data_IF_659347702444
#
_entry.id   IF_659347702444
#
_cell.length_a   1.000
_cell.length_b   1.000
_cell.length_c   1.000
_cell.angle_alpha   90.00
_cell.angle_beta   90.00
_cell.angle_gamma   90.00
#
_symmetry.space_group_name_H-M   'P 1'
#
loop_
_entity.id
_entity.type
_entity.pdbx_description
1 polymer ?
#
# COMPACT_ATOMS: atom_id res chain seq x y z
N UNK A 1 3.63 -4.07 -5.45
CA UNK A 1 2.66 -4.11 -4.34
C UNK A 1 1.46 -3.97 -4.86
N UNK A 2 -0.24 -3.91 -4.20
CA UNK A 2 -1.20 -4.09 -3.80
C UNK A 2 -1.83 -3.18 -2.89
N UNK A 3 -3.39 -2.76 -2.45
CA UNK A 3 -3.38 -1.99 -1.84
C UNK A 3 -4.00 -3.39 -1.15
N UNK A 4 -3.73 -3.96 0.34
CA UNK A 4 -3.92 -4.60 0.78
C UNK A 4 -5.77 -5.06 0.88
N UNK A 5 -6.09 -4.39 0.93
CA UNK A 5 -8.19 -3.97 0.86
C UNK A 5 -9.00 -3.96 -0.18
N UNK A 6 -8.30 -3.31 -1.00
CA UNK A 6 -8.93 -2.95 -2.33
C UNK A 6 -8.13 -3.80 -3.33
N UNK A 7 -6.94 -4.32 -3.40
CA UNK A 7 -6.35 -4.82 -4.51
C UNK A 7 -5.93 -3.94 -5.35
N UNK A 8 -6.25 -2.73 -5.66
CA UNK A 8 -6.04 -1.59 -6.46
C UNK A 8 -3.91 -1.45 -6.86
N UNK A 9 -3.65 -1.60 -8.12
CA UNK A 9 -2.39 -1.38 -7.87
C UNK A 9 -1.92 0.26 -7.96
N UNK A 10 -1.00 0.78 -7.22
CA UNK A 10 -0.55 2.05 -7.42
C UNK A 10 -1.42 3.28 -8.39
N UNK A 11 -1.09 2.69 -9.65
CA UNK A 11 -1.71 3.04 -10.93
C UNK A 11 -2.95 3.82 -11.31
N UNK A 12 -3.57 2.30 -10.46
CA UNK A 12 -5.13 2.22 -10.52
C UNK A 12 -6.03 3.51 -9.31
N UNK A 13 -4.95 3.97 -8.92
CA UNK A 13 -5.40 5.07 -7.45
C UNK A 13 -5.18 6.28 -8.17
N UNK A 14 -6.05 7.02 -8.24
CA UNK A 14 -6.19 8.10 -9.30
C UNK A 14 -5.01 9.13 -8.55
N UNK A 15 -5.41 9.19 -7.07
CA UNK A 15 -4.66 9.98 -6.39
C UNK A 15 -3.44 9.65 -6.58
N UNK A 16 -2.89 8.69 -6.49
CA UNK A 16 -1.44 8.36 -6.49
C UNK A 16 -0.39 8.19 -7.87
N UNK A 17 -1.46 7.92 -9.15
CA UNK A 17 -1.11 8.17 -10.44
C UNK A 17 -1.15 9.56 -10.32
N UNK A 18 -1.52 10.54 -10.28
CA UNK A 18 -1.39 12.74 -10.09
C UNK A 18 -0.37 12.53 -9.17
N UNK A 19 -0.32 12.50 -7.85
CA UNK A 19 0.61 12.91 -7.42
C UNK A 19 2.41 12.58 -7.66
N UNK A 20 2.16 11.31 -8.35
CA UNK A 20 3.73 10.48 -8.93
C UNK A 20 3.85 11.54 -10.31
N UNK A 21 2.44 11.62 -11.00
CA UNK A 21 3.16 12.47 -12.11
C UNK A 21 3.23 13.85 -11.84
N UNK A 22 2.90 14.24 -11.52
CA UNK A 22 3.48 15.68 -10.76
C UNK A 22 4.71 16.13 -10.14
N UNK A 23 5.49 14.78 -9.48
CA UNK A 23 6.53 14.61 -8.98
C UNK A 23 7.52 13.99 -10.08
N UNK A 24 7.00 13.65 -11.18
CA UNK A 24 7.84 13.19 -12.14
C UNK A 24 8.63 11.41 -12.18
N UNK A 25 7.64 10.94 -11.24
CA UNK A 25 8.02 9.45 -10.81
C UNK A 25 7.01 8.02 -11.30
N UNK A 26 6.91 7.13 -11.46
CA UNK A 26 5.99 6.14 -11.40
C UNK A 26 5.42 6.17 -9.95
N UNK A 27 4.28 5.54 -9.93
CA UNK A 27 2.98 5.62 -9.13
C UNK A 27 3.39 4.16 -7.53
N UNK A 28 4.48 3.59 -8.17
CA UNK A 28 5.19 2.43 -7.21
C UNK A 28 6.15 2.93 -6.98
N UNK A 29 6.68 4.14 -7.26
CA UNK A 29 7.97 4.38 -6.72
C UNK A 29 7.03 5.73 -5.75
N UNK A 30 6.17 6.77 -5.40
CA UNK A 30 5.41 7.67 -5.19
C UNK A 30 4.94 6.84 -3.67
N UNK A 31 4.28 5.39 -3.96
CA UNK A 31 4.21 4.65 -2.98
C UNK A 31 5.16 4.37 -1.56
N UNK A 32 6.09 4.08 -2.46
CA UNK A 32 7.44 3.60 -1.87
C UNK A 32 8.05 4.53 -0.80
N UNK A 33 8.24 5.91 -1.41
CA UNK A 33 8.66 7.26 -0.99
C UNK A 33 7.82 7.85 -0.14
N UNK A 34 6.52 8.31 -0.24
CA UNK A 34 5.59 9.57 0.08
C UNK A 34 4.55 8.89 0.78
N UNK A 35 4.22 7.66 0.78
CA UNK A 35 2.67 6.64 1.02
C UNK A 35 2.79 6.40 2.44
N UNK A 36 2.45 6.57 3.66
CA UNK A 36 2.94 6.80 5.35
C UNK A 36 2.67 5.14 5.60
N UNK A 37 1.27 4.68 4.99
CA UNK A 37 0.74 3.37 5.03
C UNK A 37 1.63 2.24 4.61
N UNK A 38 2.61 2.26 3.70
CA UNK A 38 3.64 1.22 2.98
C UNK A 38 4.49 0.83 4.10
N UNK A 39 4.93 -0.30 3.82
CA UNK A 39 5.57 -1.28 4.76
C UNK A 39 6.75 -1.54 3.85
N UNK A 40 8.03 -1.39 4.01
CA UNK A 40 9.30 -1.60 2.50
C UNK A 40 9.47 -3.55 2.79
N UNK A 41 9.45 -4.12 4.54
CA UNK A 41 9.86 -5.18 4.32
C UNK A 41 8.78 -5.80 3.72
N UNK A 42 7.56 -5.78 4.07
CA UNK A 42 6.33 -7.04 2.83
C UNK A 42 5.90 -6.61 1.49
N UNK A 43 6.50 -5.19 1.27
CA UNK A 43 6.05 -4.49 0.18
C UNK A 43 4.61 -4.45 -0.13
N UNK A 44 4.00 -3.95 1.03
CA UNK A 44 2.51 -4.02 1.26
C UNK A 44 2.09 -2.60 1.70
N UNK A 45 0.68 -1.72 1.38
CA UNK A 45 0.14 -0.45 1.73
C UNK A 45 -1.28 -0.83 1.52
N UNK A 46 -1.87 -0.06 2.12
CA UNK A 46 -3.07 -0.08 2.41
C UNK A 46 -3.47 1.94 2.10
N UNK A 47 -4.08 1.86 0.63
CA UNK A 47 -4.42 2.83 0.12
C UNK A 47 -5.19 3.97 1.17
N UNK A 48 -5.22 5.29 0.65
CA UNK A 48 -5.64 6.37 1.86
C UNK A 48 -7.14 6.42 2.21
N UNK A 49 -7.89 6.11 0.92
CA UNK A 49 -9.27 5.51 1.00
C UNK A 49 -9.76 4.48 1.71
N UNK A 50 -8.79 3.50 1.80
CA UNK A 50 -9.07 1.86 2.39
C UNK A 50 -8.71 2.44 4.08
N UNK A 51 -7.55 3.29 4.03
CA UNK A 51 -7.06 3.50 5.40
C UNK A 51 -8.05 4.61 6.41
N UNK A 52 -8.64 5.38 5.63
CA UNK A 52 -9.67 6.07 5.72
C UNK A 52 -11.07 4.93 6.54
N UNK A 53 -11.68 4.34 5.88
CA UNK A 53 -12.45 3.42 5.79
C UNK A 53 -11.86 2.55 6.96
N UNK A 54 -11.18 1.93 7.10
CA UNK A 54 -10.55 1.52 8.69
C UNK A 54 -10.52 2.42 9.76
N UNK A 55 -10.35 3.53 9.77
CA UNK A 55 -10.98 4.30 10.87
C UNK A 55 -9.37 4.61 11.36
N UNK A 56 -8.51 4.50 10.31
CA UNK A 56 -6.93 5.59 10.59
C UNK A 56 -6.30 4.66 12.08
N UNK A 57 -6.23 2.75 11.36
CA UNK A 57 -5.33 2.12 12.55
C UNK A 57 -3.97 2.88 12.56
N UNK A 58 -3.41 2.17 13.56
CA UNK A 58 -1.91 2.76 13.91
C UNK A 58 -0.80 2.17 12.60
N UNK A 59 -0.32 2.41 12.45
CA UNK A 59 0.79 2.15 11.48
C UNK A 59 1.39 0.26 12.25
N UNK A 60 2.02 0.10 13.76
CA UNK A 60 1.74 -1.14 14.07
C UNK A 60 0.65 -2.59 13.34
N UNK A 61 -0.93 -1.74 13.71
CA UNK A 61 -1.81 -2.27 13.31
C UNK A 61 -1.60 -3.00 11.99
N UNK A 62 -0.94 -1.83 11.25
CA UNK A 62 -1.21 -2.06 9.90
C UNK A 62 -0.14 -3.36 9.29
N UNK A 63 0.94 -3.04 9.62
CA UNK A 63 2.36 -3.68 9.83
C UNK A 63 1.71 -5.33 10.51
N UNK A 64 1.20 -5.65 11.16
CA UNK A 64 0.90 -7.12 11.75
C UNK A 64 -0.47 -7.26 10.79
N UNK A 65 -1.53 -6.48 9.95
CA UNK A 65 -1.79 -7.37 9.33
C UNK A 65 -1.22 -7.66 7.82
N UNK A 66 -0.12 -6.99 7.61
CA UNK A 66 0.52 -6.48 6.49
C UNK A 66 1.39 -7.98 6.24
N UNK A 67 2.01 -8.63 7.86
CA UNK A 67 3.09 -9.68 8.24
C UNK A 67 1.78 -10.83 7.93
N UNK A 68 0.51 -10.74 8.00
CA UNK A 68 -0.45 -11.59 8.60
C UNK A 68 -0.78 -12.37 7.42
N UNK A 69 -1.20 -11.29 6.06
CA UNK A 69 -1.64 -11.71 4.81
C UNK A 69 -0.79 -12.51 4.11
N UNK A 70 -0.39 -13.96 4.55
CA UNK A 70 0.07 -14.99 4.03
C UNK A 70 -1.22 -15.87 3.68
N UNK A 71 -1.58 -16.46 2.45
CA UNK A 71 -1.31 -17.74 1.93
C UNK A 71 -0.33 -18.81 1.71
N UNK A 72 -0.03 -19.59 2.79
CA UNK A 72 1.42 -20.34 2.05
C UNK A 72 1.51 -20.42 0.72
N UNK A 73 2.81 -19.72 0.17
CA UNK A 73 3.54 -20.46 -0.57
C UNK A 73 4.35 -21.41 -0.22
N UNK A 74 4.04 -22.63 0.17
CA UNK A 74 5.16 -23.73 0.49
C UNK A 74 5.10 -23.90 -1.07
N UNK A 75 6.31 -23.53 -1.98
CA UNK A 75 6.41 -24.55 -2.94
C UNK A 75 8.13 -25.30 -2.40
N UNK A 76 7.79 -26.86 -2.00
CA UNK A 76 8.45 -27.46 -2.29
C UNK A 76 7.59 -29.28 -1.77
#
# INVERSE_FOLDING_TARGET
>A
MQCIRCQRTPAQIERYAKEAFEMEMSPHEYVRMDVETYHPHSDMFCCHECYADLGYPLYTDLVGWYENVIPLRREA
#
